data_IF_301831671059
#
_entry.id   IF_301831671059
#
_cell.length_a   1.000
_cell.length_b   1.000
_cell.length_c   1.000
_cell.angle_alpha   90.00
_cell.angle_beta   90.00
_cell.angle_gamma   90.00
#
_symmetry.space_group_name_H-M   'P 1'
#
loop_
_entity.id
_entity.type
_entity.pdbx_description
1 polymer ?
#
# COMPACT_ATOMS: atom_id res chain seq x y z
N UNK A 1 21.70 -4.91 2.55
CA UNK A 1 20.70 -3.92 2.34
C UNK A 1 19.97 -4.43 1.06
N UNK A 2 18.44 -4.74 1.03
CA UNK A 2 17.90 -4.61 0.17
C UNK A 2 17.60 -3.69 -0.94
N UNK A 3 18.22 -4.65 -2.20
CA UNK A 3 18.15 -2.70 -3.08
C UNK A 3 16.51 -2.27 -3.86
N UNK A 4 16.93 -1.17 -3.89
CA UNK A 4 15.60 -0.16 -3.61
C UNK A 4 14.56 -0.97 -4.92
N UNK A 5 15.53 -1.34 -6.15
CA UNK A 5 14.57 -2.17 -7.09
C UNK A 5 13.87 -3.25 -6.72
N UNK A 6 14.45 -4.02 -5.70
CA UNK A 6 14.15 -5.26 -5.48
C UNK A 6 12.42 -4.66 -4.43
N UNK A 7 12.74 -3.96 -3.48
CA UNK A 7 11.22 -3.41 -2.75
C UNK A 7 10.16 -3.14 -3.08
N UNK A 8 10.85 -2.43 -4.50
CA UNK A 8 10.01 -1.72 -5.67
C UNK A 8 8.83 -2.77 -6.23
N UNK A 9 9.29 -3.89 -6.56
CA UNK A 9 9.46 -4.74 -7.41
C UNK A 9 8.56 -6.25 -6.48
N UNK A 10 8.88 -5.96 -5.16
CA UNK A 10 7.76 -6.86 -3.79
C UNK A 10 6.76 -5.82 -3.69
N UNK A 11 6.74 -4.81 -3.76
CA UNK A 11 5.78 -4.13 -3.42
C UNK A 11 4.76 -4.25 -4.46
N UNK A 12 4.84 -4.21 -6.06
CA UNK A 12 4.06 -4.55 -6.91
C UNK A 12 3.45 -5.88 -7.28
N UNK A 13 4.17 -6.93 -6.71
CA UNK A 13 3.78 -8.54 -6.78
C UNK A 13 2.52 -8.43 -5.56
N UNK A 14 2.82 -8.04 -5.05
CA UNK A 14 1.74 -7.61 -3.17
C UNK A 14 0.52 -6.91 -3.82
N UNK A 15 0.65 -6.06 -4.41
CA UNK A 15 -0.02 -5.09 -5.15
C UNK A 15 -1.01 -6.19 -6.38
N UNK A 16 -0.45 -7.05 -6.96
CA UNK A 16 -0.41 -7.02 -8.25
C UNK A 16 -2.11 -8.50 -7.62
N UNK A 17 -1.33 -9.47 -6.33
CA UNK A 17 -2.35 -10.61 -6.25
C UNK A 17 -3.19 -10.04 -5.29
N UNK A 18 -2.81 -8.74 -4.01
CA UNK A 18 -4.13 -8.62 -3.06
C UNK A 18 -4.73 -7.17 -3.76
N UNK A 19 -4.78 -6.72 -5.13
CA UNK A 19 -5.54 -5.78 -5.33
C UNK A 19 -5.85 -4.25 -4.52
N UNK A 20 -5.79 -4.03 -3.66
CA UNK A 20 -5.58 -3.19 -2.78
C UNK A 20 -4.90 -3.00 -1.26
N UNK A 21 -4.51 -2.10 -1.06
CA UNK A 21 -3.56 -2.09 0.49
C UNK A 21 -3.02 -1.09 0.82
N UNK A 22 -3.73 -0.58 1.98
CA UNK A 22 -3.01 -0.04 2.59
C UNK A 22 -1.09 0.27 3.29
N UNK A 23 -0.61 1.27 3.80
CA UNK A 23 0.78 1.38 3.96
C UNK A 23 0.95 0.44 5.23
N UNK A 24 0.06 0.23 5.82
CA UNK A 24 0.33 -0.28 7.74
C UNK A 24 0.36 -2.08 6.56
N UNK A 25 -0.63 -2.28 6.00
CA UNK A 25 0.02 -4.10 5.68
C UNK A 25 0.89 -4.21 4.84
N UNK A 26 1.16 -3.11 3.73
CA UNK A 26 2.45 -3.78 3.21
C UNK A 26 3.23 -3.45 4.15
N UNK A 27 3.38 -2.57 4.97
CA UNK A 27 4.99 -2.18 5.79
C UNK A 27 4.92 -3.99 6.84
N UNK A 28 3.96 -4.65 6.96
CA UNK A 28 3.72 -6.13 7.65
C UNK A 28 4.36 -6.78 6.75
N UNK A 29 3.88 -7.06 5.60
CA UNK A 29 4.38 -7.95 4.29
C UNK A 29 5.58 -7.86 3.76
N UNK A 30 5.96 -6.73 3.72
CA UNK A 30 7.52 -6.46 3.95
C UNK A 30 8.61 -6.60 4.27
N UNK A 31 7.95 -6.79 5.66
CA UNK A 31 9.05 -6.48 7.17
C UNK A 31 9.59 -5.57 6.71
N UNK A 32 9.29 -4.22 6.47
CA UNK A 32 9.66 -2.70 6.50
C UNK A 32 9.55 -2.00 7.34
N UNK A 33 9.86 -0.89 8.33
CA UNK A 33 8.73 0.03 8.85
C UNK A 33 7.82 1.13 8.28
N UNK A 34 7.16 1.26 8.33
CA UNK A 34 5.95 2.43 8.32
C UNK A 34 6.46 3.75 6.90
N UNK A 35 7.34 4.51 7.61
CA UNK A 35 8.25 4.96 7.54
C UNK A 35 9.01 4.47 5.89
N UNK A 36 10.03 3.82 6.03
CA UNK A 36 10.27 3.36 4.97
C UNK A 36 9.53 3.15 3.32
N UNK A 37 8.33 2.18 3.97
CA UNK A 37 6.89 2.01 3.05
C UNK A 37 6.41 3.45 2.29
N UNK A 38 6.64 4.33 2.79
CA UNK A 38 5.60 5.88 2.66
C UNK A 38 6.64 6.54 2.10
N UNK A 39 7.95 6.39 2.21
CA UNK A 39 8.57 6.81 1.13
C UNK A 39 9.15 5.95 0.02
N UNK A 40 8.99 5.01 -0.27
CA UNK A 40 8.80 3.91 -1.55
C UNK A 40 7.55 4.03 -1.89
N UNK A 41 6.58 4.52 -1.47
CA UNK A 41 5.11 4.15 -1.88
C UNK A 41 4.86 6.14 -2.48
N UNK A 42 5.75 6.64 -2.23
CA UNK A 42 5.63 8.49 -2.62
C UNK A 42 6.85 8.15 -3.61
N UNK A 43 7.51 7.74 -3.57
CA UNK A 43 8.76 7.29 -4.88
C UNK A 43 7.75 6.62 -6.18
N UNK A 44 6.72 5.37 -5.73
CA UNK A 44 6.31 4.64 -6.97
C UNK A 44 4.97 5.85 -7.12
N UNK A 45 4.27 6.25 -6.12
CA UNK A 45 3.12 7.22 -6.70
C UNK A 45 3.86 8.13 -7.72
N UNK A 46 4.89 9.14 -7.50
CA UNK A 46 5.41 10.45 -8.39
C UNK A 46 5.94 9.68 -9.74
N UNK A 47 6.22 8.22 -9.72
CA UNK A 47 6.83 7.58 -11.50
C UNK A 47 5.07 6.74 -11.95
N UNK A 48 4.09 7.30 -11.39
CA UNK A 48 2.93 6.37 -11.88
C UNK A 48 2.82 4.85 -11.71
N UNK A 49 3.77 3.84 -10.89
CA UNK A 49 3.56 2.49 -10.80
C UNK A 49 2.19 2.47 -10.08
N UNK A 50 1.85 3.00 -9.10
CA UNK A 50 0.83 2.56 -8.08
C UNK A 50 0.07 4.16 -8.42
N UNK A 51 -1.36 3.69 -8.04
CA UNK A 51 -2.58 5.02 -7.68
C UNK A 51 -3.30 4.94 -6.06
N UNK A 52 -3.44 6.06 -5.81
CA UNK A 52 -4.28 6.08 -4.58
C UNK A 52 -6.13 5.79 -4.98
N UNK A 53 -6.02 5.29 -4.17
CA UNK A 53 -7.71 5.14 -4.05
C UNK A 53 -7.99 5.28 -2.79
N UNK A 54 -9.29 6.58 -2.39
CA UNK A 54 -9.81 6.26 -1.28
C UNK A 54 -11.15 5.69 -1.00
N UNK A 55 -11.17 4.49 0.45
CA UNK A 55 -12.30 4.29 0.31
C UNK A 55 -12.95 4.27 1.69
N UNK A 56 -13.93 4.52 1.43
CA UNK A 56 -14.77 4.75 2.30
C UNK A 56 -14.62 3.39 3.48
N UNK A 57 -14.60 4.21 5.00
CA UNK A 57 -13.99 2.89 6.01
C UNK A 57 -15.78 2.84 6.70
N UNK A 58 -16.00 1.72 6.69
CA UNK A 58 -17.21 1.41 8.05
C UNK A 58 -17.04 1.70 9.42
N UNK A 59 -15.88 1.83 9.71
CA UNK A 59 -15.29 1.83 10.73
C UNK A 59 -15.64 2.32 11.66
N UNK A 60 -16.65 3.71 11.43
CA UNK A 60 -17.25 4.82 12.61
C UNK A 60 -18.31 3.86 12.82
N UNK A 61 -19.03 3.00 12.09
CA UNK A 61 -20.14 2.01 12.55
C UNK A 61 -19.60 0.78 13.23
N UNK A 62 -18.41 0.48 13.19
CA UNK A 62 -17.79 -0.77 14.03
C UNK A 62 -17.85 -0.21 15.68
N UNK A 63 -18.75 -1.40 15.92
CA UNK A 63 -18.54 -1.52 17.94
C UNK A 63 -17.47 -1.45 18.26
N UNK A 64 -15.82 -1.65 17.56
CA UNK A 64 -14.96 -2.03 17.91
C UNK A 64 -14.16 -0.63 18.28
N UNK A 65 -14.73 0.15 17.14
CA UNK A 65 -13.95 1.38 16.95
C UNK A 65 -12.85 2.10 18.14
N UNK A 66 -13.33 2.12 19.18
CA UNK A 66 -12.48 2.79 19.95
C UNK A 66 -11.53 1.67 20.27
N UNK A 67 -11.51 0.62 20.14
CA UNK A 67 -10.27 -0.47 20.68
C UNK A 67 -9.68 -0.87 19.87
N UNK A 68 -10.41 -0.93 18.46
CA UNK A 68 -9.30 -1.48 17.16
C UNK A 68 -8.29 -0.79 17.05
N UNK A 69 -6.91 -0.87 17.07
CA UNK A 69 -5.85 -0.18 16.59
C UNK A 69 -6.03 0.21 14.89
N UNK A 70 -6.71 -0.38 14.00
CA UNK A 70 -6.78 -0.01 12.56
C UNK A 70 -7.91 0.87 12.69
N UNK A 71 -9.27 1.57 13.57
CA UNK A 71 -10.14 1.94 13.71
C UNK A 71 -9.85 3.42 14.35
N UNK A 72 -9.27 4.14 14.79
CA UNK A 72 -8.87 5.07 14.90
C UNK A 72 -9.25 6.26 14.47
N UNK A 73 -10.63 6.53 14.28
CA UNK A 73 -11.02 8.03 14.02
C UNK A 73 -11.08 8.02 12.29
N UNK A 74 -11.29 6.72 11.42
CA UNK A 74 -10.90 6.83 9.71
C UNK A 74 -12.18 6.10 8.95
N UNK A 75 -12.56 7.84 8.52
CA UNK A 75 -13.83 7.29 7.89
C UNK A 75 -13.39 7.03 6.77
N UNK A 76 -12.39 7.61 6.11
CA UNK A 76 -11.72 7.11 4.66
C UNK A 76 -10.21 6.55 5.09
N UNK A 77 -9.83 5.34 4.31
CA UNK A 77 -8.48 5.17 4.23
C UNK A 77 -8.33 4.98 2.73
N UNK A 78 -6.98 5.43 2.95
CA UNK A 78 -5.90 5.81 1.35
C UNK A 78 -5.11 4.18 1.36
N UNK A 79 -6.33 3.60 0.03
CA UNK A 79 -4.81 2.52 -0.40
C UNK A 79 -4.63 2.46 -1.53
N UNK A 80 -3.68 1.60 -1.69
CA UNK A 80 -3.07 1.34 -2.89
C UNK A 80 -3.06 0.25 -3.98
N UNK A 81 -3.21 0.64 -5.77
CA UNK A 81 -3.46 -0.37 -6.39
C UNK A 81 -2.48 -0.11 -7.54
N UNK A 82 -1.99 -1.28 -7.80
CA UNK A 82 -1.00 -1.15 -9.18
C UNK A 82 -1.58 -0.54 -10.37
N UNK A 83 -0.34 0.21 -11.33
CA UNK A 83 -0.79 0.66 -12.53
C UNK A 83 -0.78 0.26 -13.56
N UNK A 84 -1.55 -0.05 -14.84
CA UNK A 84 -0.74 -0.25 -15.98
C UNK A 84 1.06 -0.22 -16.17
N UNK A 85 1.28 0.86 -16.04
CA UNK A 85 2.67 1.05 -15.50
C UNK A 85 3.84 0.10 -14.69
N UNK A 86 3.23 0.09 -13.99
CA UNK A 86 3.46 -0.44 -12.70
C UNK A 86 3.56 -1.99 -12.99
N UNK A 87 2.23 -2.84 -13.55
CA UNK A 87 2.26 -3.83 -14.39
C UNK A 87 3.49 -4.41 -15.91
N UNK A 88 3.69 -3.34 -15.94
CA UNK A 88 4.66 -3.17 -17.16
C UNK A 88 6.12 -3.57 -16.52
N UNK A 89 6.05 -3.18 -15.49
CA UNK A 89 7.58 -3.05 -14.61
C UNK A 89 7.80 -4.48 -14.52
N UNK A 90 7.07 -4.98 -13.91
CA UNK A 90 6.81 -6.71 -13.33
C UNK A 90 7.61 -7.65 -14.58
N UNK A 91 6.81 -7.23 -15.87
CA UNK A 91 6.50 -8.38 -17.20
C UNK A 91 7.71 -7.66 -17.72
N UNK A 92 8.91 -6.63 -17.56
CA UNK A 92 10.29 -6.44 -17.92
C UNK A 92 11.09 -7.52 -17.66
N UNK A 93 11.27 -8.50 -18.46
CA UNK A 93 12.27 -9.25 -18.35
C UNK A 93 13.55 -8.68 -19.02
#
# INVERSE_FOLDING_TARGET
MQSLRENILKILRILEREKYLDTFMLAEKISLTRGEVEKLIGFMLSHGYVKIITADSTCNRCLLKNVCPVSKGRDIITVYTITGKGRALLGSR
#
